data_IF_789793189547
#
_entry.id   IF_789793189547
#
_cell.length_a   1.000
_cell.length_b   1.000
_cell.length_c   1.000
_cell.angle_alpha   90.00
_cell.angle_beta   90.00
_cell.angle_gamma   90.00
#
_symmetry.space_group_name_H-M   'P 1'
#
loop_
_entity.id
_entity.type
_entity.pdbx_description
1 polymer ?
#
# COMPACT_ATOMS: atom_id res chain seq x y z
N UNK A 1 11.98 7.01 -15.19
CA UNK A 1 11.25 6.00 -15.91
C UNK A 1 9.75 6.34 -15.88
N UNK A 2 9.03 5.93 -16.95
CA UNK A 2 7.44 6.84 -16.80
C UNK A 2 6.47 5.77 -17.31
N UNK A 3 6.43 5.38 -15.84
CA UNK A 3 5.32 4.24 -15.42
C UNK A 3 3.45 4.52 -15.27
N UNK A 4 3.43 5.18 -16.64
CA UNK A 4 2.42 5.65 -17.39
C UNK A 4 0.98 5.11 -16.96
N UNK A 5 -0.18 5.29 -16.01
CA UNK A 5 -1.38 4.29 -15.51
C UNK A 5 -2.08 4.73 -16.16
N UNK A 6 -2.78 3.17 -16.66
CA UNK A 6 -3.35 3.20 -17.45
C UNK A 6 -5.21 2.88 -17.03
N UNK A 7 -6.08 4.42 -17.54
CA UNK A 7 -7.40 3.97 -17.23
C UNK A 7 -8.36 2.53 -17.99
N UNK A 8 -8.83 2.05 -16.97
CA UNK A 8 -9.87 0.81 -17.44
C UNK A 8 -11.05 1.42 -17.70
N UNK A 9 -11.53 2.27 -16.97
CA UNK A 9 -12.84 2.80 -17.55
C UNK A 9 -14.18 2.11 -16.88
N UNK A 10 -13.97 1.29 -15.82
CA UNK A 10 -14.87 0.65 -15.04
C UNK A 10 -14.34 1.22 -13.28
N UNK A 11 -14.99 2.09 -12.26
CA UNK A 11 -15.18 1.50 -11.08
C UNK A 11 -15.54 0.92 -10.24
N UNK A 12 -16.12 -0.72 -11.59
CA UNK A 12 -16.09 -2.22 -10.54
C UNK A 12 -14.77 -2.40 -10.99
N UNK A 13 -13.84 -2.04 -9.11
CA UNK A 13 -12.27 -2.59 -9.08
C UNK A 13 -13.18 -4.42 -8.35
N UNK A 14 -11.73 -4.79 -8.80
CA UNK A 14 -12.60 -6.52 -8.00
C UNK A 14 -13.05 -6.65 -6.56
N UNK A 15 -12.97 -5.60 -5.83
CA UNK A 15 -12.24 -5.42 -4.48
C UNK A 15 -14.34 -4.41 -3.92
N UNK A 16 -15.05 -4.54 -3.95
CA UNK A 16 -16.85 -4.31 -3.61
C UNK A 16 -16.47 -4.13 -2.02
N UNK A 17 -16.40 -2.68 -1.13
CA UNK A 17 -16.30 -2.68 0.26
C UNK A 17 -17.95 -1.36 0.78
N UNK A 18 -18.85 -2.10 1.36
CA UNK A 18 -20.11 -1.10 1.15
C UNK A 18 -19.96 0.26 1.77
N UNK A 19 -18.88 0.60 2.25
CA UNK A 19 -19.10 1.67 3.23
C UNK A 19 -18.36 2.97 2.05
N UNK A 20 -17.00 3.18 2.13
CA UNK A 20 -16.22 3.81 1.37
C UNK A 20 -16.64 4.07 -0.39
N UNK A 21 -16.91 3.09 -0.96
CA UNK A 21 -17.92 2.75 -2.13
C UNK A 21 -18.69 3.88 -2.06
N UNK A 22 -19.82 3.64 -1.73
CA UNK A 22 -20.75 4.12 -1.50
C UNK A 22 -21.03 5.57 -1.60
N UNK A 23 -20.11 6.23 -0.29
CA UNK A 23 -19.17 8.07 -0.02
C UNK A 23 -18.86 8.42 -1.82
N UNK A 24 -17.62 7.86 -1.97
CA UNK A 24 -17.15 8.51 -3.27
C UNK A 24 -18.58 8.25 -4.73
N UNK A 25 -19.12 7.33 -4.64
CA UNK A 25 -19.99 7.08 -5.38
C UNK A 25 -21.05 7.99 -5.65
N UNK A 26 -21.49 8.47 -3.73
CA UNK A 26 -22.59 9.39 -4.08
C UNK A 26 -22.03 10.92 -4.62
N UNK A 27 -20.78 11.02 -4.20
CA UNK A 27 -20.44 12.53 -4.60
C UNK A 27 -19.44 12.49 -6.20
N UNK A 28 -19.14 11.37 -6.65
CA UNK A 28 -19.15 11.70 -8.17
C UNK A 28 -20.61 11.64 -8.68
N UNK A 29 -21.96 11.38 -8.26
CA UNK A 29 -23.35 11.49 -9.37
C UNK A 29 -23.21 12.73 -8.79
N UNK A 30 -22.87 13.48 -7.33
CA UNK A 30 -23.34 14.73 -7.30
C UNK A 30 -22.34 16.05 -7.99
N UNK A 31 -21.35 15.49 -8.63
CA UNK A 31 -20.58 16.27 -9.19
C UNK A 31 -20.73 16.50 -10.66
N UNK A 32 -21.44 15.47 -11.33
CA UNK A 32 -22.10 15.08 -12.50
C UNK A 32 -23.99 15.40 -12.42
N UNK A 33 -24.23 16.00 -11.67
CA UNK A 33 -25.74 16.17 -11.85
C UNK A 33 -26.10 16.96 -12.86
N UNK A 34 -26.93 16.94 -13.53
CA UNK A 34 -27.48 17.24 -14.98
C UNK A 34 -26.59 16.14 -16.24
N UNK A 35 -25.72 15.33 -15.61
CA UNK A 35 -25.20 14.64 -16.90
C UNK A 35 -26.41 13.26 -17.48
N UNK A 36 -26.90 12.99 -18.23
CA UNK A 36 -27.59 11.57 -18.69
C UNK A 36 -26.98 11.13 -19.96
N UNK A 37 -26.04 9.91 -19.65
CA UNK A 37 -26.30 9.15 -18.66
C UNK A 37 -24.73 9.94 -17.52
N UNK A 38 -24.79 9.41 -16.76
CA UNK A 38 -23.75 9.91 -15.75
C UNK A 38 -22.30 9.21 -16.31
N UNK A 39 -21.37 9.89 -15.95
CA UNK A 39 -20.03 8.87 -16.23
C UNK A 39 -19.97 7.85 -15.64
N UNK A 40 -19.01 6.78 -16.05
CA UNK A 40 -18.77 5.99 -15.09
C UNK A 40 -17.11 6.56 -14.21
N UNK A 41 -17.43 6.29 -12.91
CA UNK A 41 -16.16 6.47 -12.52
C UNK A 41 -14.80 5.78 -12.98
N UNK A 42 -13.72 6.82 -13.38
CA UNK A 42 -12.65 6.60 -13.36
C UNK A 42 -11.89 4.95 -12.68
N UNK A 43 -10.72 4.62 -13.13
CA UNK A 43 -10.46 4.00 -12.28
C UNK A 43 -9.08 3.73 -13.30
N UNK A 44 -8.00 4.05 -12.52
CA UNK A 44 -6.52 3.78 -12.77
C UNK A 44 -5.82 2.59 -12.22
N UNK A 45 -5.33 1.65 -13.56
CA UNK A 45 -4.43 0.32 -12.69
C UNK A 45 -2.99 0.98 -12.64
N UNK A 46 -2.10 0.99 -11.68
CA UNK A 46 -0.36 0.35 -11.68
C UNK A 46 -0.41 -1.14 -12.70
N UNK A 47 0.46 -0.45 -13.30
CA UNK A 47 1.29 -1.55 -14.15
C UNK A 47 2.75 -1.85 -14.16
N UNK A 48 3.80 -2.41 -13.68
CA UNK A 48 5.25 -2.30 -13.55
C UNK A 48 5.82 -2.62 -15.54
N UNK A 49 6.78 -1.82 -15.21
CA UNK A 49 7.25 -1.44 -16.86
C UNK A 49 7.90 -2.88 -17.23
N UNK A 50 8.37 -3.62 -16.28
CA UNK A 50 9.16 -4.78 -16.48
C UNK A 50 8.49 -6.16 -16.86
N UNK A 51 7.13 -6.19 -16.01
CA UNK A 51 6.96 -7.51 -15.98
C UNK A 51 4.97 -7.48 -16.30
N UNK A 52 4.50 -8.55 -15.82
CA UNK A 52 3.14 -8.15 -15.97
C UNK A 52 2.90 -9.18 -14.81
N UNK A 53 1.54 -8.32 -13.94
CA UNK A 53 1.23 -8.65 -12.99
C UNK A 53 0.51 -9.89 -12.92
N UNK A 54 0.08 -10.87 -11.86
CA UNK A 54 -1.10 -11.77 -11.86
C UNK A 54 -2.33 -10.83 -11.28
N UNK A 55 -3.63 -10.78 -12.10
CA UNK A 55 -4.86 -10.34 -11.65
C UNK A 55 -5.23 -10.86 -10.36
N UNK A 56 -5.95 -10.68 -9.37
CA UNK A 56 -6.17 -11.33 -8.28
C UNK A 56 -7.33 -11.87 -8.30
N UNK A 57 -6.81 -13.31 -8.26
CA UNK A 57 -7.87 -14.16 -8.51
C UNK A 57 -8.51 -15.06 -6.97
N UNK A 58 -9.56 -15.30 -6.35
CA UNK A 58 -10.17 -15.27 -5.67
C UNK A 58 -9.45 -17.00 -4.67
N UNK A 59 -9.53 -18.06 -6.31
CA UNK A 59 -9.73 -19.09 -5.63
C UNK A 59 -8.07 -19.51 -5.80
N UNK A 60 -7.24 -19.02 -6.62
CA UNK A 60 -5.70 -18.77 -6.36
C UNK A 60 -5.32 -18.51 -4.86
N UNK A 61 -6.00 -17.23 -4.82
CA UNK A 61 -6.01 -16.78 -3.26
C UNK A 61 -5.70 -17.76 -2.30
N UNK A 62 -7.29 -18.47 -2.45
CA UNK A 62 -7.29 -19.11 -1.30
C UNK A 62 -6.49 -20.55 -1.12
N UNK A 63 -6.08 -20.89 -2.43
CA UNK A 63 -4.64 -22.57 -2.46
C UNK A 63 -3.29 -21.66 -2.28
N UNK A 64 -3.46 -20.10 -2.46
CA UNK A 64 -1.86 -20.21 -1.60
C UNK A 64 -1.85 -20.07 -0.43
N UNK A 65 -2.98 -19.34 0.56
CA UNK A 65 -3.45 -19.30 1.65
C UNK A 65 -3.57 -20.73 2.99
N UNK A 66 -3.75 -21.79 1.74
CA UNK A 66 -4.39 -23.04 2.12
C UNK A 66 -3.27 -23.30 3.08
N UNK A 67 -3.88 -23.80 4.81
CA UNK A 67 -2.73 -24.39 5.72
C UNK A 67 -1.70 -23.13 6.21
N UNK A 68 -1.75 -21.75 5.44
CA UNK A 68 -1.19 -20.82 6.24
C UNK A 68 -2.08 -19.31 7.00
N UNK A 69 -1.52 -18.98 7.82
CA UNK A 69 -2.14 -17.95 8.87
C UNK A 69 -1.11 -16.71 8.69
N UNK A 70 -1.57 -15.29 7.72
CA UNK A 70 -1.46 -14.06 7.82
C UNK A 70 -1.71 -12.86 8.95
N UNK A 71 -0.91 -12.07 9.21
CA UNK A 71 -1.21 -11.55 10.55
C UNK A 71 -0.75 -9.99 10.12
N UNK A 72 -1.68 -8.85 10.78
CA UNK A 72 -0.77 -7.70 10.69
C UNK A 72 -1.20 -7.10 12.03
N UNK A 73 -0.17 -6.97 12.62
CA UNK A 73 0.94 -6.56 14.09
C UNK A 73 0.74 -7.86 14.71
N UNK A 74 1.65 -7.60 15.36
CA UNK A 74 2.13 -9.14 16.70
C UNK A 74 2.98 -8.70 17.73
N UNK A 75 3.00 -9.13 18.59
CA UNK A 75 3.95 -9.73 19.57
C UNK A 75 4.57 -11.22 19.69
N UNK A 76 5.49 -11.47 20.11
CA UNK A 76 5.93 -13.01 19.93
C UNK A 76 5.08 -14.32 20.34
N UNK A 77 4.43 -13.95 21.65
CA UNK A 77 2.84 -14.80 21.54
C UNK A 77 2.46 -15.14 20.08
N UNK A 78 1.84 -13.82 19.54
CA UNK A 78 1.32 -13.99 18.68
C UNK A 78 1.82 -14.66 17.25
N UNK A 79 3.39 -14.04 16.89
CA UNK A 79 3.81 -14.63 15.58
C UNK A 79 4.12 -16.15 15.93
N UNK A 80 4.04 -16.73 16.92
CA UNK A 80 4.23 -18.36 16.57
C UNK A 80 3.32 -19.24 15.56
N UNK A 81 2.12 -18.33 15.78
CA UNK A 81 0.91 -19.01 15.17
C UNK A 81 0.61 -18.24 13.51
N UNK A 82 1.62 -17.59 13.05
CA UNK A 82 1.43 -16.72 11.93
C UNK A 82 3.06 -17.28 11.59
N UNK A 83 2.76 -17.63 10.21
CA UNK A 83 3.74 -17.95 9.33
C UNK A 83 4.57 -16.89 8.00
N UNK A 84 3.34 -15.95 7.94
CA UNK A 84 3.45 -14.44 7.12
C UNK A 84 3.10 -13.21 7.67
N UNK A 85 3.89 -12.64 7.92
CA UNK A 85 4.17 -11.15 8.66
C UNK A 85 4.28 -10.37 7.53
N UNK A 86 3.53 -9.52 7.90
CA UNK A 86 3.38 -7.89 6.84
C UNK A 86 3.96 -6.61 8.12
N UNK A 87 4.58 -5.68 7.90
CA UNK A 87 4.76 -5.08 8.68
C UNK A 87 4.91 -3.49 8.00
N UNK A 88 4.07 -2.64 8.62
CA UNK A 88 4.15 -1.08 8.14
C UNK A 88 4.47 0.20 9.17
N UNK A 89 4.97 1.03 9.10
CA UNK A 89 5.11 1.59 10.42
C UNK A 89 3.92 2.87 10.38
N UNK A 90 2.69 3.10 9.64
CA UNK A 90 1.94 3.89 9.32
C UNK A 90 2.59 5.36 9.30
N UNK A 91 0.88 6.14 8.98
CA UNK A 91 1.38 7.50 9.18
C UNK A 91 1.38 8.63 10.45
N UNK A 92 1.12 7.54 11.81
CA UNK A 92 0.91 8.46 12.67
C UNK A 92 2.24 9.01 13.12
N UNK A 93 1.96 9.88 13.75
CA UNK A 93 2.95 10.75 14.16
C UNK A 93 3.66 10.38 15.37
N UNK A 94 5.22 10.60 15.18
CA UNK A 94 6.23 9.78 16.32
C UNK A 94 7.21 10.81 17.12
N UNK A 95 7.40 10.70 18.48
CA UNK A 95 8.05 11.48 18.82
C UNK A 95 9.63 11.14 18.69
N UNK A 96 10.89 12.05 18.44
CA UNK A 96 12.18 11.57 18.62
C UNK A 96 13.06 11.77 17.53
N UNK A 97 12.09 12.28 16.17
CA UNK A 97 12.59 12.64 15.07
C UNK A 97 12.92 11.22 14.13
N UNK A 98 13.76 12.27 12.94
CA UNK A 98 14.45 10.59 12.10
C UNK A 98 15.89 9.90 13.01
N UNK A 99 16.04 10.43 14.00
CA UNK A 99 17.42 9.50 14.11
C UNK A 99 16.16 8.19 14.91
N UNK A 100 15.51 8.83 15.86
CA UNK A 100 14.83 7.59 16.96
C UNK A 100 14.18 6.79 16.07
N UNK A 101 13.64 7.25 14.70
CA UNK A 101 13.32 6.89 13.72
C UNK A 101 13.51 5.09 13.22
N UNK A 102 14.60 5.44 12.23
CA UNK A 102 15.67 5.16 12.13
C UNK A 102 16.52 3.71 12.90
N UNK A 103 16.57 4.03 14.87
CA UNK A 103 17.24 2.88 15.20
C UNK A 103 15.97 2.21 15.42
N UNK A 104 14.62 2.89 15.74
CA UNK A 104 13.19 1.86 15.98
C UNK A 104 13.55 1.16 14.52
N UNK A 105 13.24 1.66 13.62
CA UNK A 105 13.27 0.22 12.43
C UNK A 105 14.06 -0.95 12.27
N UNK A 106 15.55 -0.67 12.91
CA UNK A 106 16.78 -1.12 12.30
C UNK A 106 16.51 -2.30 13.90
N UNK A 107 16.01 -1.70 15.23
CA UNK A 107 15.73 -2.81 16.19
C UNK A 107 14.57 -3.66 15.95
N UNK A 108 13.50 -3.29 15.40
CA UNK A 108 12.23 -4.01 14.86
C UNK A 108 12.55 -5.22 13.69
N UNK A 109 13.38 -4.60 12.40
CA UNK A 109 13.89 -5.27 11.71
C UNK A 109 15.10 -6.48 12.39
N UNK A 110 15.82 -6.38 13.10
CA UNK A 110 16.75 -7.14 13.99
C UNK A 110 15.68 -7.94 14.65
N UNK A 111 14.93 -7.89 15.36
CA UNK A 111 13.75 -8.47 16.47
C UNK A 111 13.06 -9.11 15.61
N UNK A 112 12.06 -8.63 14.64
CA UNK A 112 11.04 -9.35 13.87
C UNK A 112 11.84 -10.73 13.30
N UNK A 113 12.88 -10.16 12.86
CA UNK A 113 13.66 -11.40 11.74
C UNK A 113 13.76 -12.61 12.57
N UNK A 114 14.80 -12.28 13.63
CA UNK A 114 15.16 -13.20 14.57
C UNK A 114 14.17 -14.40 15.33
N UNK A 115 13.14 -13.58 15.89
CA UNK A 115 11.93 -14.01 15.95
C UNK A 115 11.27 -15.04 15.36
N UNK A 116 10.55 -14.64 13.54
CA UNK A 116 10.52 -14.94 12.58
C UNK A 116 11.10 -16.29 11.88
N UNK A 117 12.70 -16.17 12.09
CA UNK A 117 13.75 -17.44 11.73
C UNK A 117 13.44 -18.53 12.45
N UNK A 118 13.38 -17.94 14.54
CA UNK A 118 13.52 -19.11 15.05
C UNK A 118 12.15 -19.78 15.14
N UNK A 119 10.92 -19.19 15.12
CA UNK A 119 10.01 -19.84 14.76
C UNK A 119 9.00 -20.64 13.25
N UNK A 120 10.17 -20.07 12.46
CA UNK A 120 9.49 -20.40 10.90
C UNK A 120 10.32 -20.68 10.04
N UNK A 121 11.42 -20.64 9.90
CA UNK A 121 12.57 -20.90 9.68
C UNK A 121 12.62 -20.37 8.11
N UNK A 122 12.79 -20.97 7.18
CA UNK A 122 12.85 -20.38 5.45
C UNK A 122 11.38 -20.65 5.21
N UNK A 123 10.38 -21.09 6.11
CA UNK A 123 9.32 -20.97 5.67
C UNK A 123 8.32 -19.66 6.14
N UNK A 124 9.04 -18.94 6.58
CA UNK A 124 8.28 -17.60 6.86
C UNK A 124 8.59 -16.62 5.55
N UNK A 125 7.18 -15.94 5.34
CA UNK A 125 6.99 -14.78 4.68
C UNK A 125 7.02 -13.68 5.20
N UNK A 126 8.33 -12.84 5.05
CA UNK A 126 8.30 -11.81 5.43
C UNK A 126 8.49 -10.65 4.47
N UNK A 127 7.36 -9.61 4.59
CA UNK A 127 6.75 -8.24 3.75
C UNK A 127 7.06 -7.26 4.76
N UNK A 128 7.87 -6.08 4.30
CA UNK A 128 7.70 -4.85 4.67
C UNK A 128 7.26 -4.12 3.48
N UNK A 129 6.12 -2.83 3.83
CA UNK A 129 5.61 -2.16 3.35
C UNK A 129 6.27 -0.84 3.69
N UNK A 130 6.69 0.14 2.81
CA UNK A 130 6.86 1.51 2.68
C UNK A 130 5.62 2.21 2.97
N UNK A 131 5.62 3.24 3.50
CA UNK A 131 4.79 4.30 3.99
C UNK A 131 3.95 5.61 3.03
N UNK A 132 2.76 5.53 3.02
CA UNK A 132 2.55 6.67 1.66
C UNK A 132 1.93 7.80 2.45
N UNK A 133 2.65 9.57 2.23
CA UNK A 133 1.98 10.25 2.80
C UNK A 133 0.43 10.67 2.49
N UNK A 134 -0.07 11.85 2.95
CA UNK A 134 -0.87 12.15 2.14
C UNK A 134 -0.79 13.15 1.25
N UNK A 135 -2.34 13.67 0.35
CA UNK A 135 -1.99 15.03 -0.51
C UNK A 135 -2.80 16.05 0.48
N UNK A 136 -2.25 17.22 1.05
CA UNK A 136 -2.75 18.96 1.04
C UNK A 136 -3.50 18.87 -0.51
N UNK A 137 -4.75 20.06 -0.28
CA UNK A 137 -5.46 20.05 -1.20
C UNK A 137 -5.75 19.43 -2.27
N UNK A 138 -6.19 18.18 -2.10
CA UNK A 138 -6.70 17.32 -2.94
C UNK A 138 -7.69 17.44 -3.51
N UNK A 139 -8.75 18.30 -2.48
CA UNK A 139 -10.18 18.14 -2.83
C UNK A 139 -10.68 18.48 -3.99
N UNK A 140 -9.73 19.68 -4.83
CA UNK A 140 -10.43 19.99 -6.24
C UNK A 140 -9.92 18.73 -7.55
N UNK A 141 -8.74 17.56 -7.23
CA UNK A 141 -8.11 16.51 -7.71
C UNK A 141 -9.25 15.55 -7.54
N UNK A 142 -10.13 15.07 -6.61
CA UNK A 142 -10.64 13.99 -6.12
C UNK A 142 -10.98 13.05 -7.25
N UNK A 143 -11.30 13.17 -8.49
CA UNK A 143 -11.50 12.06 -9.78
C UNK A 143 -10.49 12.70 -10.94
N UNK A 144 -9.30 13.66 -10.80
CA UNK A 144 -8.18 13.72 -11.69
C UNK A 144 -7.47 12.74 -12.07
N UNK A 145 -7.14 11.75 -11.79
CA UNK A 145 -6.64 10.62 -11.86
C UNK A 145 -5.05 10.99 -11.69
N UNK A 146 -4.35 10.32 -11.48
CA UNK A 146 -2.55 10.61 -11.73
C UNK A 146 -1.97 11.56 -12.03
N UNK A 147 -1.26 12.24 -10.90
CA UNK A 147 -0.33 13.09 -11.25
C UNK A 147 1.42 13.00 -11.76
N UNK A 148 1.74 14.35 -12.30
CA UNK A 148 3.20 13.52 -12.09
C UNK A 148 4.09 13.84 -10.74
N UNK A 149 5.17 13.64 -10.50
CA UNK A 149 6.25 13.46 -9.55
C UNK A 149 5.61 14.96 -8.45
N UNK A 150 6.51 15.82 -9.38
CA UNK A 150 6.64 17.00 -8.95
C UNK A 150 5.29 18.08 -8.27
N UNK A 151 4.29 18.17 -9.18
CA UNK A 151 2.55 17.97 -8.32
C UNK A 151 2.47 17.05 -7.22
N UNK A 152 2.79 15.64 -7.60
CA UNK A 152 2.66 15.23 -6.30
C UNK A 152 3.17 15.61 -5.13
N UNK A 153 4.46 15.56 -5.16
CA UNK A 153 5.51 16.21 -3.68
C UNK A 153 5.05 17.37 -3.23
N UNK A 154 4.43 18.66 -4.26
CA UNK A 154 3.98 20.17 -3.79
C UNK A 154 2.39 19.52 -2.97
N UNK A 155 1.74 18.94 -3.91
CA UNK A 155 0.47 18.89 -2.80
C UNK A 155 0.89 17.81 -1.39
N UNK A 156 1.88 16.87 -1.02
CA UNK A 156 2.43 16.60 -0.18
C UNK A 156 2.78 17.41 1.19
N UNK A 157 3.76 18.40 0.26
CA UNK A 157 3.82 20.02 1.32
C UNK A 157 3.16 20.53 2.06
N UNK A 158 1.75 20.67 0.82
CA UNK A 158 0.72 21.78 1.19
C UNK A 158 -0.29 20.35 2.64
N UNK A 159 0.64 19.83 2.87
CA UNK A 159 -0.12 18.59 3.86
C UNK A 159 -0.49 19.12 5.18
N UNK A 160 -1.02 18.59 6.61
CA UNK A 160 -1.28 19.74 7.44
C UNK A 160 0.55 19.30 8.26
N UNK A 161 0.47 20.54 8.64
CA UNK A 161 2.11 20.37 9.11
C UNK A 161 2.39 19.04 10.38
N UNK A 162 1.28 19.22 11.11
CA UNK A 162 1.21 17.81 12.09
C UNK A 162 1.21 16.94 11.85
N UNK A 163 1.41 16.49 10.82
CA UNK A 163 1.61 14.65 10.15
C UNK A 163 2.99 14.80 9.31
N UNK A 164 3.64 15.93 9.06
CA UNK A 164 4.89 15.83 8.51
C UNK A 164 5.35 14.70 7.57
N UNK A 165 3.88 14.97 6.25
CA UNK A 165 4.13 13.91 5.54
C UNK A 165 5.39 14.37 4.09
N UNK A 166 5.90 15.04 4.48
CA UNK A 166 7.28 15.42 3.58
C UNK A 166 8.37 14.71 3.91
N UNK A 167 8.36 13.99 5.59
CA UNK A 167 9.41 12.99 5.91
C UNK A 167 9.17 11.97 5.59
N UNK A 168 8.11 11.63 4.79
CA UNK A 168 7.46 9.82 4.48
C UNK A 168 8.92 9.48 3.86
N UNK A 169 9.20 10.14 2.57
CA UNK A 169 10.00 9.77 1.89
C UNK A 169 11.45 9.46 2.61
N UNK A 170 12.00 9.91 3.40
CA UNK A 170 13.73 9.42 4.41
C UNK A 170 12.95 8.70 5.19
N UNK A 171 11.86 8.75 5.63
CA UNK A 171 11.25 7.49 6.82
C UNK A 171 11.23 6.10 6.28
N UNK A 172 10.67 6.18 4.63
CA UNK A 172 11.09 5.03 4.34
C UNK A 172 12.40 4.82 3.52
N UNK A 173 13.32 5.23 3.45
CA UNK A 173 14.90 5.21 3.09
C UNK A 173 15.16 3.96 4.86
N UNK A 174 14.98 4.60 5.55
CA UNK A 174 15.08 4.70 6.96
C UNK A 174 14.87 2.73 7.27
N UNK A 175 13.25 2.79 6.66
CA UNK A 175 12.92 1.40 7.08
C UNK A 175 13.19 0.62 5.99
N UNK A 176 13.60 0.98 4.93
CA UNK A 176 13.73 -0.29 3.80
C UNK A 176 15.53 -0.53 3.79
N UNK A 177 16.51 0.25 4.31
CA UNK A 177 18.03 0.21 4.92
C UNK A 177 18.08 -0.65 6.39
N UNK A 178 16.81 -0.73 6.69
CA UNK A 178 16.81 -1.24 8.09
C UNK A 178 16.28 -2.90 8.07
N UNK A 179 15.35 -3.07 6.87
CA UNK A 179 15.04 -4.53 6.74
C UNK A 179 15.91 -4.76 5.68
N UNK A 180 16.60 -4.26 4.85
CA UNK A 180 17.68 -5.12 3.47
C UNK A 180 18.83 -5.48 4.33
N UNK A 181 19.33 -4.98 5.36
CA UNK A 181 20.43 -4.73 6.46
C UNK A 181 20.55 -6.31 6.71
N UNK A 182 18.95 -6.18 7.53
CA UNK A 182 19.22 -8.03 8.14
C UNK A 182 19.41 -9.11 7.22
N UNK A 183 18.98 -8.99 5.86
CA UNK A 183 19.30 -10.12 4.95
C UNK A 183 18.72 -11.17 5.37
N UNK A 184 17.44 -10.81 6.27
CA UNK A 184 16.51 -11.78 6.50
C UNK A 184 15.28 -12.51 5.63
N UNK A 185 15.21 -12.51 4.36
CA UNK A 185 14.42 -13.12 3.50
C UNK A 185 13.67 -11.78 3.39
N UNK A 186 13.22 -10.71 3.94
CA UNK A 186 12.42 -9.50 3.46
C UNK A 186 11.88 -9.07 1.84
N UNK A 187 10.67 -9.21 2.10
CA UNK A 187 10.44 -8.56 0.19
C UNK A 187 9.59 -7.20 0.78
N UNK A 188 10.32 -5.84 -0.37
CA UNK A 188 9.41 -4.76 -0.18
C UNK A 188 8.13 -5.02 -1.05
N UNK A 189 7.46 -4.49 -0.17
CA UNK A 189 6.19 -4.09 -0.93
C UNK A 189 6.08 -2.51 -1.01
N UNK A 190 6.55 -2.42 -2.03
CA UNK A 190 6.65 -0.76 -2.80
C UNK A 190 4.93 -0.20 -2.53
N UNK A 191 4.62 0.60 -1.35
CA UNK A 191 3.23 1.14 -1.92
C UNK A 191 3.04 2.45 -2.35
N UNK A 192 4.98 3.12 -1.67
CA UNK A 192 4.63 4.79 -1.66
C UNK A 192 4.70 4.88 -3.30
N UNK A 193 5.82 4.42 -4.45
CA UNK A 193 6.06 5.15 -5.48
C UNK A 193 4.62 5.55 -6.71
N UNK A 194 3.86 4.34 -6.29
CA UNK A 194 2.94 4.36 -7.19
C UNK A 194 1.58 4.90 -6.45
N UNK A 195 1.80 4.96 -5.29
CA UNK A 195 0.17 6.15 -4.83
C UNK A 195 0.82 7.44 -4.49
N UNK A 196 1.73 7.68 -4.47
CA UNK A 196 2.35 8.82 -4.17
C UNK A 196 2.01 10.27 -5.32
N UNK A 197 1.44 9.21 -6.91
CA UNK A 197 1.14 9.92 -7.64
C UNK A 197 0.09 9.86 -8.13
N UNK A 198 -1.33 9.53 -6.96
CA UNK A 198 -2.68 9.36 -6.85
C UNK A 198 -3.13 10.21 -5.79
N UNK A 199 -3.07 11.89 -6.25
CA UNK A 199 -3.78 12.62 -5.41
C UNK A 199 -5.20 12.63 -5.93
N UNK A 200 -5.62 11.61 -6.72
CA UNK A 200 -7.10 11.39 -6.98
C UNK A 200 -7.71 10.44 -5.75
N UNK A 201 -8.79 10.25 -6.19
CA UNK A 201 -10.00 8.94 -4.72
C UNK A 201 -9.42 8.85 -3.80
N UNK A 202 -9.24 9.97 -2.60
CA UNK A 202 -9.54 10.66 -1.87
C UNK A 202 -10.77 10.14 -0.58
N UNK A 203 -10.60 9.54 0.20
CA UNK A 203 -12.37 9.19 0.85
C UNK A 203 -13.40 10.53 1.03
N UNK A 204 -12.40 12.04 1.41
CA UNK A 204 -13.16 12.94 1.26
C UNK A 204 -12.38 14.51 1.23
N UNK A 205 -13.45 15.34 1.35
CA UNK A 205 -12.64 17.10 1.29
C UNK A 205 -11.96 17.30 2.70
N UNK A 206 -11.83 16.68 3.75
CA UNK A 206 -11.17 16.76 4.78
C UNK A 206 -10.02 15.42 5.17
N UNK A 207 -10.52 14.38 4.13
CA UNK A 207 -9.50 13.32 4.47
C UNK A 207 -8.15 13.12 3.25
N UNK A 208 -7.15 13.80 2.96
CA UNK A 208 -6.05 13.44 2.04
C UNK A 208 -5.10 12.63 2.57
N UNK A 209 -5.46 11.34 2.93
CA UNK A 209 -4.79 10.35 3.75
C UNK A 209 -5.43 8.54 3.44
N UNK A 210 -6.64 9.06 3.48
CA UNK A 210 -7.49 7.84 3.29
C UNK A 210 -7.91 7.70 1.38
N UNK A 211 -8.40 6.94 1.05
CA UNK A 211 -8.86 6.43 -0.35
C UNK A 211 -9.99 6.12 -0.50
N UNK A 212 -11.01 5.95 -1.61
CA UNK A 212 -12.04 5.55 -2.27
C UNK A 212 -11.76 3.82 -2.01
N UNK A 213 -12.47 2.96 -2.21
CA UNK A 213 -12.55 1.64 -2.54
C UNK A 213 -13.60 1.04 -3.32
N UNK A 214 -13.46 0.72 -4.62
CA UNK A 214 -12.39 0.26 -4.99
C UNK A 214 -11.31 2.07 -5.54
N UNK A 215 -10.14 1.61 -5.50
CA UNK A 215 -9.66 2.67 -5.92
C UNK A 215 -7.79 2.50 -5.86
N UNK A 216 -6.81 3.54 -5.75
CA UNK A 216 -5.85 3.49 -5.95
C UNK A 216 -5.23 2.66 -4.33
N UNK A 217 -5.44 2.70 -3.39
CA UNK A 217 -4.88 1.22 -2.92
C UNK A 217 -5.08 -0.10 -3.15
N UNK A 218 -5.96 -0.71 -4.39
CA UNK A 218 -5.76 -1.96 -5.07
C UNK A 218 -4.93 -2.09 -5.34
N UNK A 219 -3.57 -1.56 -5.69
CA UNK A 219 -2.53 -2.41 -6.40
C UNK A 219 -1.96 -2.93 -4.97
N UNK A 220 -1.73 -2.23 -4.02
CA UNK A 220 -1.43 -2.95 -2.44
C UNK A 220 -1.75 -3.91 -2.39
N UNK A 221 -2.44 -4.60 -2.45
CA UNK A 221 -3.36 -5.86 -2.25
C UNK A 221 -3.06 -6.96 -3.80
N UNK A 222 -2.89 -6.24 -4.81
CA UNK A 222 -2.11 -6.76 -6.04
C UNK A 222 -1.05 -7.03 -6.15
N UNK A 223 -0.05 -6.36 -5.51
CA UNK A 223 1.44 -6.45 -5.24
C UNK A 223 2.05 -7.43 -4.00
N UNK A 224 1.05 -7.73 -2.85
CA UNK A 224 0.91 -8.51 -1.99
C UNK A 224 0.94 -10.30 -2.36
N UNK A 225 -0.47 -10.27 -3.39
CA UNK A 225 -1.14 -11.06 -4.08
C UNK A 225 -0.03 -11.82 -4.69
N UNK A 226 0.57 -11.20 -5.68
CA UNK A 226 1.78 -11.39 -6.15
C UNK A 226 3.25 -12.15 -5.51
N UNK A 227 3.63 -11.45 -4.57
CA UNK A 227 4.50 -11.84 -3.46
C UNK A 227 4.36 -12.98 -2.70
N UNK A 228 3.04 -13.73 -2.87
CA UNK A 228 2.78 -14.49 -2.27
C UNK A 228 2.55 -15.71 -2.72
N UNK A 229 2.56 -15.25 -4.45
CA UNK A 229 2.17 -16.01 -5.56
C UNK A 229 4.03 -16.98 -5.65
N UNK A 230 4.59 -15.91 -5.42
CA UNK A 230 5.92 -16.25 -6.14
C UNK A 230 6.77 -17.02 -5.28
N UNK A 231 5.81 -16.88 -3.65
CA UNK A 231 6.69 -17.82 -2.44
C UNK A 231 6.36 -19.26 -3.09
N UNK A 232 5.03 -19.33 -2.96
CA UNK A 232 4.17 -20.35 -3.45
C UNK A 232 5.27 -21.49 -4.53
N UNK A 233 5.11 -20.83 -5.60
CA UNK A 233 5.79 -21.48 -6.69
C UNK A 233 7.54 -21.62 -6.43
N UNK A 234 8.40 -20.89 -5.47
CA UNK A 234 9.63 -21.36 -4.78
C UNK A 234 9.64 -22.58 -4.16
N UNK A 235 8.31 -22.44 -3.25
CA UNK A 235 8.34 -23.59 -2.47
C UNK A 235 7.61 -25.15 -2.97
N UNK A 236 7.37 -25.27 -4.57
CA UNK A 236 6.93 -26.25 -5.26
C UNK A 236 8.38 -26.37 -5.87
N UNK A 237 9.30 -25.69 -6.52
CA UNK A 237 10.29 -26.02 -7.13
C UNK A 237 11.43 -26.62 -6.48
N UNK A 238 11.45 -26.70 -4.89
CA UNK A 238 12.91 -27.75 -4.55
C UNK A 238 11.86 -29.18 -3.88
#
# INVERSE_FOLDING_TARGET
MDDSPANTGNFTGPWKTTRTEKRCSERWSAEHEGEEPVPPMPYWKWEPSACRLEEADKAKFCRVMEGRKGLLFADDATLSQFDTLVVNAGAHRRSGGMKAYGLMMKSASESLTSSMRRLHGDNAILVVRNTVPGHGESFDRMFGGPVDLDTALDLVAKGPPMYKWTTFGDRNKLLEEAFEATHGGWTLLDAYSPTILRADFHASEEDGLHYCLPGPIDHWVVLLYNILLEKVKSDRRE
#
